data_IF_693593728269
#
_entry.id   IF_693593728269
#
_cell.length_a   1.000
_cell.length_b   1.000
_cell.length_c   1.000
_cell.angle_alpha   90.00
_cell.angle_beta   90.00
_cell.angle_gamma   90.00
#
_symmetry.space_group_name_H-M   'P 1'
#
loop_
_entity.id
_entity.type
_entity.pdbx_description
1 polymer ?
#
# COMPACT_ATOMS: atom_id res chain seq x y z
N UNK A 1 -0.80 10.72 0.05
CA UNK A 1 -0.31 9.80 -1.18
C UNK A 1 -1.01 8.94 -1.28
N UNK A 2 -1.20 8.34 -2.64
CA UNK A 2 -1.82 7.26 -2.86
C UNK A 2 -1.01 6.24 -3.51
N UNK A 3 -0.80 4.66 -3.50
CA UNK A 3 -0.19 3.96 -4.06
C UNK A 3 -0.90 2.92 -4.84
N UNK A 4 -0.51 2.43 -6.04
CA UNK A 4 -1.18 1.35 -6.83
C UNK A 4 -0.77 0.47 -6.61
N UNK A 5 -0.97 -1.15 -6.94
CA UNK A 5 -0.76 -2.06 -7.10
C UNK A 5 -0.82 -2.05 -8.69
N UNK A 6 0.32 -2.39 -9.51
CA UNK A 6 0.20 -2.47 -11.21
C UNK A 6 -0.32 -4.10 -11.11
N UNK A 7 -0.24 -4.49 -10.77
CA UNK A 7 -0.83 -6.12 -10.86
C UNK A 7 -2.48 -6.38 -11.22
N UNK A 8 -3.05 -5.54 -10.17
CA UNK A 8 -4.32 -5.57 -9.63
C UNK A 8 -5.23 -4.34 -9.17
N UNK A 9 -4.44 -3.35 -9.49
CA UNK A 9 -5.22 -1.91 -8.87
C UNK A 9 -5.26 -1.98 -7.81
N UNK A 10 -4.84 -2.45 -6.74
CA UNK A 10 -5.51 -2.02 -5.09
C UNK A 10 -4.67 -0.92 -4.61
N UNK A 11 -5.37 -0.04 -4.23
CA UNK A 11 -4.93 1.25 -3.81
C UNK A 11 -4.88 1.32 -2.77
N UNK A 12 -3.30 1.54 -1.81
CA UNK A 12 -3.44 1.95 -1.01
C UNK A 12 -2.63 3.83 -0.75
N UNK A 13 -4.20 3.69 0.52
CA UNK A 13 -3.89 5.37 1.02
C UNK A 13 -3.54 5.70 1.97
N UNK A 14 -2.56 6.54 1.92
CA UNK A 14 -1.33 6.95 3.55
C UNK A 14 -2.60 7.45 4.71
N UNK A 15 -3.42 7.89 3.93
CA UNK A 15 -4.62 8.60 5.27
C UNK A 15 -4.87 7.37 5.48
N UNK A 16 -5.39 6.23 5.30
CA UNK A 16 -6.37 5.72 5.48
C UNK A 16 -5.78 4.45 6.24
N UNK A 17 -4.87 4.35 5.89
CA UNK A 17 -3.73 2.53 6.41
C UNK A 17 -4.54 1.37 5.62
N UNK A 18 -4.15 0.32 6.71
CA UNK A 18 -4.43 -0.80 6.33
C UNK A 18 -4.88 -1.34 7.72
N UNK A 19 -5.59 -1.20 8.82
CA UNK A 19 -5.61 -1.49 10.28
C UNK A 19 -6.03 -2.67 9.96
N UNK A 20 -6.32 -3.92 9.26
CA UNK A 20 -6.55 -5.16 8.60
C UNK A 20 -5.19 -5.85 8.72
N UNK A 21 -4.58 -4.91 8.20
CA UNK A 21 -3.06 -5.56 7.68
C UNK A 21 -1.95 -4.63 8.89
N UNK A 22 -2.43 -4.61 9.76
CA UNK A 22 -1.73 -3.91 11.23
C UNK A 22 -0.84 -2.60 10.74
N UNK A 23 -0.97 -1.70 9.64
CA UNK A 23 -0.77 -0.36 9.20
C UNK A 23 -1.72 0.63 9.50
N UNK A 24 -1.48 1.27 10.65
CA UNK A 24 -2.28 2.55 11.10
C UNK A 24 -2.23 3.47 10.32
N UNK A 25 -3.54 4.27 10.43
CA UNK A 25 -3.95 5.47 9.13
C UNK A 25 -2.85 6.15 9.30
N UNK A 26 -2.39 7.00 8.85
CA UNK A 26 -1.66 8.13 8.14
C UNK A 26 0.22 7.60 8.31
N UNK A 27 0.16 6.37 8.23
CA UNK A 27 1.72 5.75 7.55
C UNK A 27 1.92 5.68 6.43
N UNK A 28 3.35 5.94 5.78
CA UNK A 28 3.54 6.96 5.04
C UNK A 28 4.45 5.44 4.36
N UNK A 29 4.50 5.58 3.05
CA UNK A 29 4.65 4.21 2.11
C UNK A 29 6.00 3.66 2.84
N UNK A 30 6.94 4.88 2.85
CA UNK A 30 8.36 4.37 3.29
C UNK A 30 8.43 3.63 4.72
N UNK A 31 7.19 3.73 5.50
CA UNK A 31 7.71 3.31 6.59
C UNK A 31 6.91 1.73 6.62
N UNK A 32 5.83 1.70 5.64
CA UNK A 32 5.37 0.11 5.56
C UNK A 32 6.39 -0.93 5.58
N UNK A 33 5.86 -2.47 6.13
CA UNK A 33 7.41 -2.69 6.37
C UNK A 33 7.69 -3.42 4.61
N UNK A 34 8.92 -3.45 4.86
CA UNK A 34 9.23 -4.10 2.68
C UNK A 34 8.99 -5.11 2.80
N UNK A 35 8.34 -6.17 4.12
CA UNK A 35 8.20 -7.62 3.36
C UNK A 35 6.60 -7.55 3.55
N UNK A 36 5.51 -6.36 3.47
CA UNK A 36 4.36 -6.44 3.33
C UNK A 36 3.90 -6.56 1.68
N UNK A 37 2.77 -7.10 1.57
CA UNK A 37 2.05 -7.70 0.05
C UNK A 37 0.75 -7.20 0.08
N UNK A 38 0.75 -6.74 -1.01
CA UNK A 38 -0.35 -6.71 -1.43
C UNK A 38 -1.88 -7.61 -0.89
N UNK A 39 -2.85 -6.93 -0.03
CA UNK A 39 -3.58 -8.07 0.59
C UNK A 39 -4.50 -8.68 -0.58
N UNK A 40 -5.03 -8.28 -2.16
CA UNK A 40 -5.42 -9.03 -2.83
C UNK A 40 -4.73 -9.76 -3.82
N UNK A 41 -3.77 -9.51 -4.42
CA UNK A 41 -3.01 -10.26 -5.26
C UNK A 41 -2.07 -10.80 -4.44
N UNK A 42 -1.29 -10.12 -3.27
CA UNK A 42 0.04 -10.95 -2.87
C UNK A 42 1.49 -10.19 -3.43
N UNK A 43 1.72 -9.29 -4.39
CA UNK A 43 2.45 -8.42 -4.80
C UNK A 43 2.76 -7.70 -3.83
N UNK A 44 4.42 -7.26 -4.19
CA UNK A 44 5.05 -6.98 -2.92
C UNK A 44 5.38 -5.16 -3.43
N UNK A 45 6.01 -4.81 -2.74
CA UNK A 45 5.71 -3.09 -2.52
C UNK A 45 6.36 -2.90 -4.15
N UNK A 46 7.40 -3.68 -4.53
CA UNK A 46 8.25 -3.24 -5.72
C UNK A 46 6.67 -2.94 -6.98
N UNK A 47 5.80 -3.53 -6.69
CA UNK A 47 5.36 -3.68 -8.07
C UNK A 47 3.84 -2.53 -7.87
N UNK A 48 3.87 -1.78 -6.61
CA UNK A 48 3.30 -0.34 -6.38
C UNK A 48 3.91 0.91 -7.17
N UNK A 49 3.14 2.02 -7.71
CA UNK A 49 3.57 3.02 -8.12
C UNK A 49 2.72 4.54 -7.18
N UNK A 50 3.44 5.26 -7.08
CA UNK A 50 2.62 6.33 -6.33
C UNK A 50 1.82 7.17 -7.59
N UNK A 51 0.50 7.43 -7.04
CA UNK A 51 -0.54 7.94 -7.96
C UNK A 51 -0.99 9.35 -7.07
N UNK A 52 -0.84 10.18 -7.52
CA UNK A 52 -1.12 11.73 -7.29
C UNK A 52 -2.64 12.19 -7.60
N UNK A 53 -3.59 12.04 -6.98
CA UNK A 53 -5.11 12.30 -7.00
C UNK A 53 -5.46 13.49 -6.74
#
# INVERSE_FOLDING_TARGET
KTYMCVICGFIYDEAKGMPEEGIAPGTRWEDVPLNWQCPECGAGKEDFEMMEV
#
